data_IF_156107426341
#
_entry.id   IF_156107426341
#
_cell.length_a   1.000
_cell.length_b   1.000
_cell.length_c   1.000
_cell.angle_alpha   90.00
_cell.angle_beta   90.00
_cell.angle_gamma   90.00
#
_symmetry.space_group_name_H-M   'P 1'
#
loop_
_entity.id
_entity.type
_entity.pdbx_description
1 polymer ?
#
# COMPACT_ATOMS: atom_id res chain seq x y z
N UNK A 1 -73.85 8.43 2.62
CA UNK A 1 -74.58 7.36 1.97
C UNK A 1 -74.77 7.39 0.77
N UNK A 2 -74.14 6.43 -0.41
CA UNK A 2 -73.81 6.24 -1.57
C UNK A 2 -72.50 6.98 -1.90
N UNK A 3 -71.08 6.11 -2.38
CA UNK A 3 -71.20 5.17 -2.95
C UNK A 3 -70.90 5.81 -4.67
N UNK A 4 -69.62 5.36 -5.09
CA UNK A 4 -68.73 4.65 -5.99
C UNK A 4 -67.88 5.18 -7.03
N UNK A 5 -66.63 4.58 -6.81
CA UNK A 5 -65.70 4.08 -7.94
C UNK A 5 -64.58 4.93 -8.15
N UNK A 6 -63.05 4.27 -8.78
CA UNK A 6 -63.03 3.11 -9.03
C UNK A 6 -61.30 3.05 -9.32
N UNK A 7 -60.76 2.48 -8.24
CA UNK A 7 -59.45 1.26 -8.72
C UNK A 7 -58.34 1.78 -9.00
N UNK A 8 -57.34 1.03 -8.09
CA UNK A 8 -56.29 -0.21 -8.38
C UNK A 8 -55.11 0.53 -8.93
N UNK A 9 -54.65 -0.43 -8.51
CA UNK A 9 -54.02 -1.72 -8.45
C UNK A 9 -52.57 -1.90 -7.43
N UNK A 10 -52.80 -2.65 -6.29
CA UNK A 10 -51.39 -3.71 -5.84
C UNK A 10 -51.12 -4.85 -6.41
N UNK A 11 -50.22 -5.33 -6.99
CA UNK A 11 -49.93 -7.16 -6.50
C UNK A 11 -47.96 -6.94 -6.15
N UNK A 12 -48.05 -7.65 -4.83
CA UNK A 12 -47.60 -8.76 -4.60
C UNK A 12 -46.52 -9.38 -5.29
N UNK A 13 -45.31 -9.51 -4.22
CA UNK A 13 -44.60 -10.61 -4.33
C UNK A 13 -44.89 -12.01 -3.65
N UNK A 14 -44.88 -13.05 -4.79
CA UNK A 14 -45.09 -14.42 -4.85
C UNK A 14 -43.72 -15.43 -4.25
N UNK A 15 -43.51 -16.07 -3.30
CA UNK A 15 -42.44 -17.01 -3.11
C UNK A 15 -42.44 -17.53 -4.43
N UNK A 16 -40.88 -17.57 -4.89
CA UNK A 16 -40.92 -19.27 -5.74
C UNK A 16 -39.35 -19.96 -4.83
N UNK A 17 -39.63 -20.73 -4.42
CA UNK A 17 -38.43 -21.81 -3.92
C UNK A 17 -39.13 -23.35 -4.93
N UNK A 18 -38.05 -23.74 -4.88
CA UNK A 18 -37.66 -25.00 -5.97
C UNK A 18 -36.40 -24.84 -7.33
N UNK A 19 -35.60 -24.44 -7.16
CA UNK A 19 -34.64 -25.37 -8.11
C UNK A 19 -33.36 -25.80 -7.21
N UNK A 20 -33.16 -26.90 -6.71
CA UNK A 20 -31.79 -27.25 -6.00
C UNK A 20 -31.72 -28.59 -6.75
N UNK A 21 -31.32 -28.80 -7.81
CA UNK A 21 -30.22 -30.13 -7.48
C UNK A 21 -28.73 -29.68 -8.02
N UNK A 22 -27.79 -29.96 -7.23
CA UNK A 22 -26.60 -30.63 -6.83
C UNK A 22 -25.27 -29.04 -7.70
N UNK A 23 -25.13 -29.08 -6.38
CA UNK A 23 -23.75 -28.88 -6.02
C UNK A 23 -23.33 -28.88 -4.75
N UNK A 24 -23.28 -30.15 -4.17
CA UNK A 24 -22.77 -30.16 -2.81
C UNK A 24 -21.54 -30.17 -2.56
N UNK A 25 -20.93 -29.08 -2.23
CA UNK A 25 -19.68 -28.98 -2.15
C UNK A 25 -19.84 -28.49 -0.61
N UNK A 26 -19.35 -28.80 0.46
CA UNK A 26 -19.03 -28.08 1.49
C UNK A 26 -17.59 -27.21 1.48
N UNK A 27 -17.24 -26.44 0.28
CA UNK A 27 -15.59 -25.56 0.69
C UNK A 27 -15.76 -24.90 1.70
N UNK A 28 -15.06 -25.62 2.93
CA UNK A 28 -14.97 -25.12 4.16
C UNK A 28 -14.56 -23.65 4.13
N UNK A 29 -14.76 -22.65 4.86
CA UNK A 29 -14.42 -21.80 5.13
C UNK A 29 -12.40 -21.09 5.14
N UNK A 30 -11.98 -22.02 5.08
CA UNK A 30 -10.55 -22.34 4.93
C UNK A 30 -10.18 -22.80 3.61
N UNK A 31 -10.70 -23.15 2.67
CA UNK A 31 -10.17 -23.17 1.29
C UNK A 31 -10.81 -21.78 0.33
N UNK A 32 -11.78 -21.68 0.76
CA UNK A 32 -12.12 -19.78 0.53
C UNK A 32 -11.17 -18.86 0.98
N UNK A 33 -10.80 -18.95 2.57
CA UNK A 33 -9.64 -18.26 2.97
C UNK A 33 -8.00 -18.78 2.04
N UNK A 34 -7.71 -19.97 1.81
CA UNK A 34 -6.89 -20.48 0.92
C UNK A 34 -6.99 -19.72 -0.05
N UNK A 35 -7.90 -19.84 -0.73
CA UNK A 35 -8.04 -19.16 -2.35
C UNK A 35 -7.91 -18.14 -2.94
N UNK A 36 -8.29 -17.03 -1.55
CA UNK A 36 -8.11 -15.48 -1.86
C UNK A 36 -6.78 -15.33 -1.33
N UNK A 37 -6.30 -15.70 0.15
CA UNK A 37 -4.48 -15.37 0.12
C UNK A 37 -3.47 -16.07 -0.76
N UNK A 38 -4.02 -17.23 -1.32
CA UNK A 38 -3.69 -18.14 -2.61
C UNK A 38 -3.29 -17.01 -3.83
N UNK A 39 -4.42 -16.13 -3.97
CA UNK A 39 -4.18 -15.54 -5.18
C UNK A 39 -3.50 -14.03 -4.74
N UNK A 40 -3.51 -13.37 -3.64
CA UNK A 40 -2.26 -12.25 -3.15
C UNK A 40 -0.61 -13.60 -3.52
N UNK A 41 -0.52 -14.45 -2.47
CA UNK A 41 0.33 -15.43 -2.16
C UNK A 41 1.22 -15.90 -3.75
N UNK A 42 0.32 -16.32 -4.47
CA UNK A 42 1.14 -16.34 -6.02
C UNK A 42 1.20 -15.61 -6.79
N UNK A 43 0.58 -14.12 -6.88
CA UNK A 43 1.38 -12.86 -7.46
C UNK A 43 2.54 -12.76 -6.67
N UNK A 44 3.42 -12.92 -5.29
CA UNK A 44 4.12 -12.43 -4.85
C UNK A 44 4.94 -13.93 -4.79
N UNK A 45 4.25 -14.98 -4.96
CA UNK A 45 5.33 -16.38 -5.00
C UNK A 45 6.18 -16.57 -6.13
N UNK A 46 5.82 -15.91 -7.43
CA UNK A 46 5.92 -15.57 -8.65
C UNK A 46 7.10 -14.41 -8.52
N UNK A 47 7.31 -13.62 -7.94
CA UNK A 47 8.31 -12.61 -8.21
C UNK A 47 9.80 -13.49 -6.93
N UNK A 48 9.32 -14.46 -6.02
CA UNK A 48 10.39 -14.57 -5.32
C UNK A 48 11.58 -15.94 -6.57
N UNK A 49 11.26 -16.14 -7.71
CA UNK A 49 12.10 -16.40 -8.27
C UNK A 49 12.30 -18.26 -8.00
N UNK A 50 11.84 -19.23 -7.95
CA UNK A 50 12.02 -20.79 -8.09
C UNK A 50 13.69 -20.45 -9.08
N UNK A 51 14.26 -20.85 -8.29
CA UNK A 51 15.73 -21.09 -8.52
C UNK A 51 15.46 -22.70 -8.73
N UNK A 52 15.43 -22.70 -10.35
CA UNK A 52 15.77 -24.27 -10.86
C UNK A 52 16.38 -24.66 -10.50
N UNK A 53 16.93 -25.90 -9.71
CA UNK A 53 17.96 -26.43 -8.70
C UNK A 53 19.03 -27.48 -10.25
N UNK A 54 20.14 -26.67 -10.84
CA UNK A 54 20.79 -27.24 -11.03
C UNK A 54 21.77 -26.34 -11.29
N UNK A 55 22.63 -27.84 -10.69
CA UNK A 55 23.88 -27.67 -9.41
C UNK A 55 24.98 -26.81 -10.86
N UNK A 56 25.87 -25.91 -10.40
CA UNK A 56 27.30 -25.34 -10.26
C UNK A 56 27.55 -24.26 -9.75
N UNK A 57 28.53 -24.56 -8.65
CA UNK A 57 29.40 -23.64 -8.32
C UNK A 57 30.33 -23.20 -9.41
N UNK A 58 30.27 -21.64 -9.69
CA UNK A 58 31.02 -20.82 -9.98
C UNK A 58 31.22 -20.10 -9.14
N UNK A 59 32.66 -20.34 -8.67
CA UNK A 59 33.37 -19.02 -8.02
C UNK A 59 33.19 -17.49 -9.18
N UNK A 60 33.06 -15.90 -8.44
CA UNK A 60 33.42 -15.39 -8.74
C UNK A 60 34.53 -14.53 -7.93
N UNK A 61 36.32 -15.28 -8.46
CA UNK A 61 37.19 -14.48 -8.42
C UNK A 61 36.70 -13.67 -9.69
N UNK A 62 37.22 -11.84 -9.38
CA UNK A 62 36.85 -10.90 -10.62
C UNK A 62 37.17 -9.70 -9.56
N UNK A 63 38.27 -9.39 -9.69
CA UNK A 63 38.90 -7.70 -9.52
C UNK A 63 38.70 -6.81 -10.02
N UNK A 64 37.40 -5.87 -9.57
CA UNK A 64 37.46 -4.05 -10.09
C UNK A 64 38.01 -3.09 -9.31
N UNK A 65 38.91 -2.82 -9.57
CA UNK A 65 39.83 -1.71 -9.38
C UNK A 65 38.98 -0.67 -8.82
N UNK A 66 39.58 0.03 -7.51
CA UNK A 66 39.35 0.95 -6.52
C UNK A 66 38.70 2.04 -7.21
N UNK A 67 37.35 2.50 -7.10
CA UNK A 67 37.06 4.13 -6.25
C UNK A 67 37.01 4.28 -5.55
N UNK A 68 37.57 5.17 -4.30
CA UNK A 68 37.39 5.43 -2.91
C UNK A 68 35.98 6.00 -2.60
N UNK A 69 35.59 5.45 -1.45
CA UNK A 69 34.53 6.13 -0.71
C UNK A 69 34.96 5.55 0.76
N UNK A 70 36.01 5.56 1.89
CA UNK A 70 35.30 5.21 3.26
C UNK A 70 33.84 5.62 3.82
N UNK A 71 32.85 5.25 3.05
CA UNK A 71 31.31 5.50 3.86
C UNK A 71 31.16 4.03 4.30
N UNK A 72 30.97 3.52 5.78
CA UNK A 72 29.88 2.45 5.94
C UNK A 72 28.51 2.35 5.10
N UNK A 73 28.35 1.13 5.22
CA UNK A 73 27.06 0.82 4.75
C UNK A 73 26.11 1.89 5.10
N UNK A 74 24.95 2.42 3.97
CA UNK A 74 24.02 3.34 4.46
C UNK A 74 23.01 3.30 5.75
N UNK A 75 23.02 3.84 6.23
CA UNK A 75 22.00 3.73 7.80
C UNK A 75 20.37 4.20 7.43
N UNK A 76 19.75 3.52 8.44
CA UNK A 76 18.17 3.78 8.63
C UNK A 76 17.72 5.14 8.22
N UNK A 77 18.33 6.21 8.84
CA UNK A 77 17.84 7.80 9.27
C UNK A 77 18.30 8.48 7.87
N UNK A 78 19.57 7.55 7.10
CA UNK A 78 19.67 8.42 5.72
C UNK A 78 18.84 8.03 4.79
N UNK A 79 18.78 6.48 4.65
CA UNK A 79 17.72 5.96 3.87
C UNK A 79 16.50 6.60 3.90
N UNK A 80 15.85 7.11 5.17
CA UNK A 80 14.20 7.02 5.33
C UNK A 80 14.58 8.64 4.44
N UNK A 81 15.73 9.65 5.10
CA UNK A 81 15.93 11.13 4.06
C UNK A 81 15.37 10.84 2.65
N UNK A 82 16.25 9.68 1.98
CA UNK A 82 16.40 9.72 0.79
C UNK A 82 14.59 9.43 0.29
N UNK A 83 14.61 8.48 0.55
CA UNK A 83 13.18 8.27 0.44
C UNK A 83 11.79 9.09 0.60
N UNK A 84 12.12 10.62 1.52
CA UNK A 84 11.10 10.96 1.47
C UNK A 84 11.15 12.05 0.31
N UNK A 85 12.32 12.22 -0.55
CA UNK A 85 12.02 13.25 -1.53
C UNK A 85 11.96 12.20 -2.97
N UNK A 86 11.85 11.02 -3.19
CA UNK A 86 11.56 10.08 -4.18
C UNK A 86 9.88 10.35 -4.55
N UNK A 87 9.95 11.17 -5.83
CA UNK A 87 8.65 11.11 -6.68
C UNK A 87 7.68 10.35 -6.48
N UNK A 88 6.14 10.90 -6.48
CA UNK A 88 5.27 9.88 -6.48
C UNK A 88 5.06 8.99 -8.25
N UNK A 89 5.75 9.85 -9.06
CA UNK A 89 5.72 8.56 -10.26
C UNK A 89 7.00 7.50 -10.22
N UNK A 90 8.11 7.74 -9.61
CA UNK A 90 9.25 7.23 -9.15
C UNK A 90 9.08 5.82 -8.19
N UNK A 91 7.70 6.47 -7.04
CA UNK A 91 7.42 5.40 -6.43
C UNK A 91 6.63 4.59 -7.35
N UNK A 92 5.40 5.18 -7.99
CA UNK A 92 5.08 4.44 -9.38
C UNK A 92 5.29 3.66 -10.04
N UNK A 93 6.84 3.65 -10.28
CA UNK A 93 7.18 2.41 -11.37
C UNK A 93 7.75 1.79 -10.73
N UNK A 94 8.15 1.77 -9.51
CA UNK A 94 9.18 0.87 -8.45
C UNK A 94 7.66 -0.68 -8.24
N UNK A 95 6.49 -0.03 -8.20
CA UNK A 95 5.19 -0.72 -7.77
C UNK A 95 5.04 -1.49 -8.84
N UNK A 96 4.64 -0.53 -9.91
CA UNK A 96 4.25 -1.45 -11.13
C UNK A 96 5.82 -2.41 -11.76
N UNK A 97 6.58 -2.02 -11.57
CA UNK A 97 7.75 -3.15 -12.02
C UNK A 97 7.95 -4.69 -10.94
N UNK A 98 6.79 -4.48 -9.96
CA UNK A 98 6.53 -5.74 -9.09
C UNK A 98 5.37 -6.25 -10.15
N UNK A 99 4.24 -5.80 -10.86
CA UNK A 99 3.38 -6.47 -11.29
C UNK A 99 3.67 -7.49 -12.58
N UNK A 100 2.71 -8.31 -12.29
CA UNK A 100 2.47 -9.60 -13.14
C UNK A 100 2.68 -9.05 -14.83
N UNK A 101 1.75 -7.98 -15.21
CA UNK A 101 1.73 -7.51 -16.47
C UNK A 101 2.45 -6.57 -16.36
N UNK A 102 4.00 -6.15 -15.80
CA UNK A 102 5.26 -5.47 -15.73
C UNK A 102 5.95 -5.14 -17.18
N UNK A 103 5.86 -6.25 -17.95
CA UNK A 103 6.67 -6.49 -19.21
C UNK A 103 5.17 -6.28 -20.49
N UNK A 104 4.15 -5.91 -20.01
CA UNK A 104 3.09 -5.68 -21.09
C UNK A 104 2.89 -4.15 -20.99
N UNK A 105 3.18 -3.41 -19.78
CA UNK A 105 3.03 -2.05 -19.82
C UNK A 105 3.64 -1.45 -20.71
N UNK A 106 3.63 -0.48 -21.60
CA UNK A 106 3.95 0.95 -22.00
C UNK A 106 4.37 1.29 -20.99
N UNK A 107 5.55 2.25 -20.93
CA UNK A 107 6.28 3.28 -19.99
C UNK A 107 5.78 3.99 -19.79
N UNK A 108 5.13 4.72 -21.11
CA UNK A 108 4.72 6.21 -21.32
C UNK A 108 2.84 6.05 -20.93
N UNK A 109 2.60 4.81 -21.49
CA UNK A 109 0.90 4.05 -20.60
C UNK A 109 1.47 4.09 -19.06
N UNK A 110 2.18 3.82 -18.55
CA UNK A 110 2.51 3.46 -17.58
C UNK A 110 2.55 4.44 -16.49
N UNK A 111 3.40 5.52 -17.02
CA UNK A 111 3.28 6.79 -15.95
C UNK A 111 2.29 7.73 -16.14
N UNK A 112 1.26 7.60 -17.06
CA UNK A 112 -0.21 8.11 -17.11
C UNK A 112 -1.10 7.21 -15.82
N UNK A 113 -0.98 5.86 -16.06
CA UNK A 113 -1.64 5.25 -15.19
C UNK A 113 -1.48 5.54 -13.39
N UNK A 114 -0.10 5.47 -13.41
CA UNK A 114 0.74 5.89 -11.89
C UNK A 114 0.32 7.14 -11.44
N UNK A 115 -0.03 8.13 -12.13
CA UNK A 115 -0.57 9.53 -12.38
C UNK A 115 -2.38 9.77 -11.90
N UNK A 116 -2.95 8.92 -12.57
CA UNK A 116 -4.40 8.43 -12.56
C UNK A 116 -4.73 7.63 -10.98
N UNK A 117 -3.60 6.67 -10.99
CA UNK A 117 -3.83 5.88 -9.44
C UNK A 117 -3.83 6.76 -8.55
N UNK A 118 -2.97 7.41 -8.28
CA UNK A 118 -2.37 8.75 -7.42
C UNK A 118 -3.39 9.88 -7.15
N UNK A 119 -4.06 9.94 -8.31
CA UNK A 119 -4.77 11.24 -8.28
C UNK A 119 -6.38 10.44 -7.99
N UNK A 120 -6.63 9.45 -8.26
CA UNK A 120 -7.84 8.48 -7.72
C UNK A 120 -7.65 7.97 -6.21
N UNK A 121 -6.66 7.59 -5.91
CA UNK A 121 -6.39 8.02 -4.26
C UNK A 121 -6.67 9.41 -3.49
N UNK A 122 -5.84 9.96 -4.06
CA UNK A 122 -6.28 11.43 -3.63
C UNK A 122 -7.62 12.26 -3.40
N UNK A 123 -8.39 11.81 -4.42
CA UNK A 123 -9.64 12.43 -4.30
C UNK A 123 -10.57 11.51 -3.62
N UNK A 124 -10.66 10.24 -3.29
CA UNK A 124 -11.17 9.25 -2.73
C UNK A 124 -11.00 9.68 -1.14
N UNK A 125 -9.33 10.06 -0.53
CA UNK A 125 -9.25 10.92 0.43
C UNK A 125 -10.16 12.11 1.06
N UNK A 126 -10.36 13.05 -0.15
CA UNK A 126 -11.06 13.98 -0.12
C UNK A 126 -12.31 13.75 0.00
N UNK A 127 -13.24 12.85 -0.72
CA UNK A 127 -14.46 12.35 -0.40
C UNK A 127 -14.66 11.88 0.58
N UNK A 128 -14.18 10.91 1.23
CA UNK A 128 -14.30 10.23 2.78
C UNK A 128 -14.14 11.33 3.88
N UNK A 129 -13.15 12.29 3.70
CA UNK A 129 -13.25 13.55 4.53
C UNK A 129 -14.10 14.62 4.78
N UNK A 130 -14.81 15.05 3.27
CA UNK A 130 -15.87 15.57 3.30
C UNK A 130 -17.35 14.40 3.58
N UNK A 131 -17.02 13.50 3.62
CA UNK A 131 -18.44 12.60 3.50
C UNK A 131 -18.20 12.56 5.36
N UNK A 132 -17.36 12.26 5.65
CA UNK A 132 -17.41 11.97 7.35
C UNK A 132 -16.86 12.60 8.42
N UNK A 133 -16.48 13.61 7.48
CA UNK A 133 -15.59 15.09 8.92
C UNK A 133 -14.51 14.86 9.66
N UNK A 134 -13.73 13.54 9.42
CA UNK A 134 -13.08 12.54 10.00
C UNK A 134 -11.60 12.29 8.77
N UNK A 135 -10.19 12.85 9.70
CA UNK A 135 -9.26 12.31 8.70
C UNK A 135 -8.22 11.22 9.39
N UNK A 136 -9.24 9.86 10.40
CA UNK A 136 -8.76 9.42 11.18
C UNK A 136 -9.24 7.78 10.27
N UNK A 137 -8.58 7.28 9.62
CA UNK A 137 -8.90 5.83 9.22
C UNK A 137 -9.61 4.93 10.30
N UNK A 138 -9.23 5.08 11.31
CA UNK A 138 -10.12 3.76 12.28
C UNK A 138 -11.68 4.62 12.67
N UNK A 139 -11.64 5.85 12.39
CA UNK A 139 -13.20 6.32 12.81
C UNK A 139 -13.66 6.22 11.14
N UNK A 140 -13.02 5.99 10.62
CA UNK A 140 -13.83 5.70 8.76
C UNK A 140 -14.03 4.25 8.21
N UNK A 141 -13.06 3.60 9.35
CA UNK A 141 -13.52 1.85 8.79
C UNK A 141 -14.67 1.63 9.68
N UNK A 142 -14.66 2.12 10.88
CA UNK A 142 -15.79 1.87 12.14
C UNK A 142 -17.37 2.66 11.29
N UNK A 143 -17.09 3.55 10.62
CA UNK A 143 -18.55 4.33 9.79
C UNK A 143 -18.77 2.96 8.58
N UNK A 144 -18.29 2.34 8.10
CA UNK A 144 -18.42 1.68 6.92
C UNK A 144 -18.58 0.11 7.94
N UNK A 145 -18.52 -0.20 8.60
CA UNK A 145 -18.64 -1.16 9.54
C UNK A 145 -17.40 -2.45 9.96
N UNK A 146 -16.36 -1.86 9.37
CA UNK A 146 -15.25 -2.62 9.01
C UNK A 146 -14.01 -2.73 10.53
N UNK A 147 -14.12 -4.24 11.26
CA UNK A 147 -13.76 -4.28 12.38
C UNK A 147 -12.09 -4.25 12.04
N UNK A 148 -11.13 -3.17 12.88
CA UNK A 148 -10.08 -3.14 12.83
C UNK A 148 -9.54 -4.32 14.17
N UNK A 149 -8.24 -5.41 13.68
CA UNK A 149 -7.93 -6.39 15.01
C UNK A 149 -6.93 -6.28 14.53
N UNK A 150 -5.56 -6.65 15.56
CA UNK A 150 -3.92 -7.06 16.07
C UNK A 150 -4.01 -8.65 15.35
N UNK A 151 -2.98 -8.45 14.61
CA UNK A 151 -1.96 -10.04 14.33
C UNK A 151 -0.79 -9.73 14.97
N UNK A 152 -0.62 -11.10 16.05
CA UNK A 152 0.45 -10.88 16.58
C UNK A 152 1.64 -11.99 15.64
N UNK A 153 1.07 -12.50 14.39
CA UNK A 153 2.40 -12.73 13.93
C UNK A 153 3.67 -12.01 13.55
N UNK A 154 4.43 -12.65 13.87
CA UNK A 154 6.13 -11.84 12.98
C UNK A 154 6.08 -12.05 11.36
N UNK A 155 6.90 -10.73 10.67
CA UNK A 155 6.49 -10.86 9.62
C UNK A 155 7.04 -11.98 9.01
N UNK A 156 6.65 -12.51 7.99
CA UNK A 156 7.01 -13.76 7.08
C UNK A 156 7.80 -14.02 5.75
N UNK A 157 8.93 -14.66 5.88
CA UNK A 157 10.02 -14.28 4.90
C UNK A 157 10.23 -12.89 4.88
N UNK A 158 11.05 -12.91 3.33
CA UNK A 158 11.45 -11.52 2.50
C UNK A 158 10.81 -10.17 2.46
N UNK A 159 8.83 -11.20 3.16
CA UNK A 159 7.99 -10.26 2.33
C UNK A 159 7.58 -8.93 3.59
N UNK A 160 7.31 -7.70 2.80
CA UNK A 160 6.65 -6.44 3.43
C UNK A 160 5.41 -6.35 3.75
N UNK A 161 4.69 -7.46 4.45
CA UNK A 161 3.13 -7.46 4.43
C UNK A 161 2.77 -6.97 6.29
N UNK A 162 2.19 -6.02 6.62
CA UNK A 162 1.90 -5.33 7.82
C UNK A 162 0.77 -4.87 8.37
N UNK A 163 -0.34 -5.00 7.06
CA UNK A 163 -1.81 -4.79 7.09
C UNK A 163 -2.07 -6.00 6.46
N UNK A 164 -3.62 -5.69 6.57
CA UNK A 164 -4.66 -6.80 5.73
C UNK A 164 -5.74 -6.77 5.52
N UNK A 165 -6.22 -6.29 4.16
CA UNK A 165 -8.04 -6.07 4.26
C UNK A 165 -8.31 -7.31 3.75
N UNK A 166 -9.71 -7.97 4.88
CA UNK A 166 -10.22 -8.99 4.83
C UNK A 166 -11.69 -9.40 4.34
N UNK A 167 -12.23 -9.10 3.33
CA UNK A 167 -13.76 -9.19 2.74
C UNK A 167 -14.10 -10.68 3.58
N UNK A 168 -15.03 -10.70 4.35
CA UNK A 168 -15.69 -11.87 4.88
C UNK A 168 -17.29 -11.76 5.06
N UNK A 169 -17.69 -12.60 5.33
CA UNK A 169 -19.34 -13.24 5.22
C UNK A 169 -20.27 -12.34 6.16
N UNK A 170 -18.79 -12.86 8.04
CA UNK A 170 -19.31 -12.21 8.98
C UNK A 170 -19.58 -10.73 9.24
N UNK A 171 -18.23 -10.21 7.77
CA UNK A 171 -17.76 -8.54 8.14
C UNK A 171 -16.67 -8.23 8.05
N UNK A 172 -16.52 -7.49 7.12
CA UNK A 172 -15.24 -6.91 6.75
C UNK A 172 -14.30 -6.48 7.91
N UNK A 173 -13.13 -7.11 7.62
CA UNK A 173 -12.24 -6.20 8.40
C UNK A 173 -10.76 -6.31 8.12
N UNK A 174 -9.54 -5.80 8.79
CA UNK A 174 -8.56 -5.09 8.50
C UNK A 174 -8.15 -5.46 9.83
N UNK A 175 -6.51 -6.25 9.35
CA UNK A 175 -5.51 -7.03 10.50
C UNK A 175 -4.20 -6.39 10.13
N UNK A 176 -3.83 -5.69 11.46
CA UNK A 176 -2.06 -5.17 11.53
C UNK A 176 -1.25 -6.50 11.95
N UNK A 177 -0.28 -6.77 11.87
CA UNK A 177 0.62 -7.29 12.26
C UNK A 177 1.33 -6.22 12.99
N UNK A 178 1.41 -6.42 14.28
CA UNK A 178 1.86 -5.69 15.21
C UNK A 178 3.30 -6.02 16.15
N UNK A 179 3.95 -7.55 16.02
CA UNK A 179 5.14 -7.64 16.14
C UNK A 179 6.13 -6.59 14.78
N UNK A 180 5.83 -6.35 13.96
CA UNK A 180 6.77 -5.12 13.09
C UNK A 180 6.97 -4.08 13.90
N UNK A 181 5.68 -3.28 14.13
CA UNK A 181 5.30 -2.45 14.92
C UNK A 181 6.25 -2.47 16.08
N UNK A 182 6.09 -2.78 17.29
CA UNK A 182 6.79 -3.39 18.29
C UNK A 182 8.22 -3.17 18.01
N UNK A 183 8.69 -3.99 17.31
CA UNK A 183 9.62 -3.80 17.11
C UNK A 183 10.34 -2.39 16.59
N UNK A 184 9.67 -2.00 15.56
CA UNK A 184 9.81 -0.67 15.58
C UNK A 184 9.74 0.46 16.38
N UNK A 185 8.67 0.17 17.05
CA UNK A 185 8.81 0.76 18.20
C UNK A 185 9.92 1.29 19.06
N UNK A 186 10.55 0.15 19.51
CA UNK A 186 11.84 -0.20 20.26
C UNK A 186 13.03 0.41 19.56
N UNK A 187 13.32 0.40 18.39
CA UNK A 187 14.32 0.71 17.27
C UNK A 187 14.20 2.30 17.37
N UNK A 188 12.96 2.59 17.18
CA UNK A 188 13.05 4.51 17.32
C UNK A 188 13.15 4.88 18.38
N UNK A 189 12.98 4.26 19.68
CA UNK A 189 13.58 4.62 20.68
C UNK A 189 14.95 4.81 21.28
N UNK A 190 15.61 3.76 20.72
CA UNK A 190 16.93 4.14 20.88
C UNK A 190 17.37 4.83 19.89
N UNK A 191 17.34 5.13 18.34
CA UNK A 191 18.02 6.11 17.21
C UNK A 191 17.52 7.59 18.27
N UNK A 192 16.63 7.50 18.83
CA UNK A 192 16.24 9.15 19.11
C UNK A 192 16.71 9.42 20.29
N UNK A 193 17.23 8.28 21.65
CA UNK A 193 18.05 8.51 22.22
C UNK A 193 19.40 8.93 22.18
N UNK A 194 19.64 7.84 21.22
CA UNK A 194 21.28 8.13 20.31
C UNK A 194 21.28 9.42 20.00
N UNK A 195 20.39 9.84 18.58
CA UNK A 195 20.60 11.35 17.97
C UNK A 195 20.11 12.19 19.54
N UNK A 196 19.74 11.76 21.14
CA UNK A 196 20.02 13.14 21.57
C UNK A 196 21.21 13.27 22.50
N UNK A 197 21.66 12.24 22.59
CA UNK A 197 23.14 12.23 23.27
C UNK A 197 24.50 12.45 22.44
N UNK A 198 24.17 12.78 20.84
CA UNK A 198 25.11 13.52 20.57
C UNK A 198 24.38 14.42 19.35
N UNK A 199 24.75 15.62 19.45
CA UNK A 199 23.94 16.36 18.64
C UNK A 199 24.69 16.94 17.92
N UNK A 200 26.32 16.69 17.76
CA UNK A 200 26.91 16.97 16.79
C UNK A 200 27.08 16.22 15.77
N UNK A 201 26.55 14.75 15.88
CA UNK A 201 26.48 13.81 14.58
C UNK A 201 25.30 14.01 13.75
N UNK A 202 24.66 15.12 14.21
CA UNK A 202 23.44 15.16 13.24
C UNK A 202 23.10 16.51 12.68
N UNK A 203 24.47 17.49 12.26
CA UNK A 203 24.57 18.23 11.62
C UNK A 203 24.83 17.62 10.42
N UNK A 204 24.42 17.15 9.39
CA UNK A 204 25.39 16.82 7.86
C UNK A 204 24.73 18.55 7.21
N UNK A 205 25.78 19.03 7.04
CA UNK A 205 25.63 19.85 5.91
C UNK A 205 25.03 20.31 4.43
N UNK A 206 23.64 20.14 4.46
CA UNK A 206 22.68 19.66 3.36
C UNK A 206 21.26 20.01 3.72
N UNK A 207 21.24 20.85 4.45
CA UNK A 207 20.03 21.73 4.82
C UNK A 207 19.81 22.63 3.91
N UNK A 208 19.77 21.97 2.75
CA UNK A 208 19.36 23.16 1.63
C UNK A 208 18.40 22.44 0.75
N UNK A 209 17.24 23.41 0.16
CA UNK A 209 16.18 22.89 -0.64
C UNK A 209 15.25 21.51 -0.41
N UNK A 210 13.85 21.91 0.27
CA UNK A 210 12.96 21.79 -0.10
C UNK A 210 11.93 22.96 -0.38
N UNK A 211 12.26 23.32 -1.54
CA UNK A 211 11.40 24.85 -2.14
C UNK A 211 10.37 23.92 -2.83
N UNK A 212 8.80 23.90 -2.37
CA UNK A 212 7.79 23.42 -2.59
C UNK A 212 8.07 23.80 -4.18
N UNK A 213 7.13 23.09 -5.20
CA UNK A 213 6.48 23.42 -6.31
C UNK A 213 5.75 23.58 -6.59
N UNK A 214 4.50 23.92 -6.33
CA UNK A 214 3.16 23.68 -7.36
C UNK A 214 2.12 23.75 -6.25
N UNK A 215 1.14 25.20 -6.54
CA UNK A 215 -0.24 25.54 -5.91
C UNK A 215 -0.93 23.62 -5.69
N UNK A 216 -1.48 23.59 -4.19
CA UNK A 216 -2.60 23.05 -4.30
C UNK A 216 -3.15 23.86 -2.32
N UNK A 217 -4.34 24.39 -2.65
CA UNK A 217 -4.73 25.34 -0.84
C UNK A 217 -4.20 24.89 0.00
N UNK A 218 -3.87 25.28 1.01
CA UNK A 218 -3.28 24.29 2.43
C UNK A 218 -4.31 23.68 3.01
N UNK A 219 -3.98 22.20 2.93
CA UNK A 219 -4.72 21.26 3.26
C UNK A 219 -4.51 21.10 4.80
N UNK A 220 -6.17 21.35 5.47
CA UNK A 220 -6.33 21.60 6.98
C UNK A 220 -6.11 20.36 7.93
N UNK A 221 -5.85 19.23 6.91
CA UNK A 221 -5.35 17.73 7.42
C UNK A 221 -4.02 17.78 7.77
N UNK A 222 -3.24 18.94 7.18
CA UNK A 222 -1.87 19.07 7.70
C UNK A 222 -1.31 19.45 9.40
N UNK A 223 -2.30 19.64 10.23
CA UNK A 223 -2.23 20.66 11.09
C UNK A 223 -1.92 19.34 12.45
N UNK A 224 -0.66 18.22 12.39
CA UNK A 224 0.21 17.84 13.02
C UNK A 224 1.59 18.45 13.08
N UNK A 225 1.27 19.96 12.56
CA UNK A 225 2.86 20.92 12.65
C UNK A 225 2.97 21.49 13.56
N UNK A 226 3.15 20.53 14.62
CA UNK A 226 4.29 21.05 15.77
C UNK A 226 5.48 21.30 15.58
N UNK A 227 6.46 22.35 16.08
CA UNK A 227 8.00 22.16 15.87
C UNK A 227 8.65 20.12 15.93
N UNK A 228 7.95 19.86 15.24
CA UNK A 228 8.43 18.27 15.27
C UNK A 228 9.82 17.94 14.60
N UNK A 229 10.92 17.59 15.76
CA UNK A 229 12.40 17.36 15.04
C UNK A 229 12.44 17.00 13.13
N UNK A 230 13.67 17.39 12.62
CA UNK A 230 13.55 16.06 12.04
C UNK A 230 13.62 15.22 11.63
N UNK A 231 14.16 14.49 12.69
CA UNK A 231 13.71 12.98 12.69
C UNK A 231 12.18 12.27 13.09
N UNK A 232 11.73 13.65 13.51
CA UNK A 232 10.20 12.92 14.13
C UNK A 232 9.77 12.72 13.28
N UNK A 233 9.59 13.87 11.87
CA UNK A 233 8.86 13.72 10.25
C UNK A 233 9.52 12.18 9.58
N UNK A 234 10.99 12.28 9.35
CA UNK A 234 11.59 11.06 8.94
C UNK A 234 11.09 9.43 9.83
N UNK A 235 10.74 9.12 11.15
CA UNK A 235 10.89 8.56 11.94
C UNK A 235 9.35 8.29 12.82
N UNK A 236 8.60 7.97 12.13
CA UNK A 236 6.99 8.42 12.56
C UNK A 236 6.73 7.41 13.81
N UNK A 237 5.89 7.63 14.67
CA UNK A 237 5.68 7.07 15.95
C UNK A 237 5.14 5.80 15.54
N UNK A 238 4.93 4.66 16.50
CA UNK A 238 4.47 3.13 15.99
C UNK A 238 2.88 3.50 15.60
N UNK A 239 2.37 4.52 16.51
CA UNK A 239 0.78 4.43 16.14
C UNK A 239 0.30 5.40 14.93
N UNK A 240 1.59 6.44 14.47
CA UNK A 240 1.15 6.68 13.22
C UNK A 240 1.46 6.02 12.03
N UNK A 241 2.27 5.07 12.12
CA UNK A 241 2.99 3.95 11.40
C UNK A 241 1.69 2.98 10.98
N UNK A 242 0.75 2.78 11.76
CA UNK A 242 -0.44 2.28 12.62
C UNK A 242 -1.43 2.52 11.78
N UNK A 243 -2.09 4.13 11.73
CA UNK A 243 -2.33 5.03 11.56
C UNK A 243 -2.70 5.15 9.23
N UNK A 244 -1.13 4.77 8.70
CA UNK A 244 -0.92 4.60 7.96
C UNK A 244 -1.57 3.25 7.34
N UNK A 245 -0.94 2.35 7.83
CA UNK A 245 -1.40 0.67 7.49
C UNK A 245 -2.57 0.70 7.32
N UNK A 246 -3.30 0.99 8.49
CA UNK A 246 -4.89 0.83 8.25
C UNK A 246 -5.84 1.82 7.14
N UNK A 247 -4.93 3.13 6.89
CA UNK A 247 -5.45 3.64 5.64
C UNK A 247 -5.53 3.25 4.46
N UNK A 248 -4.43 2.46 4.68
CA UNK A 248 -4.08 1.87 3.18
C UNK A 248 -5.37 0.52 2.88
N UNK A 249 -5.11 -0.24 3.79
CA UNK A 249 -6.03 -1.18 3.60
C UNK A 249 -7.47 -0.79 3.54
N UNK A 250 -7.93 0.19 4.17
CA UNK A 250 -9.31 0.81 4.11
C UNK A 250 -9.44 1.57 2.83
N UNK A 251 -8.41 1.91 1.89
CA UNK A 251 -8.61 2.35 0.48
C UNK A 251 -9.23 1.09 -0.62
N UNK A 252 -8.51 -0.29 -0.12
CA UNK A 252 -9.01 -1.61 -0.40
C UNK A 252 -10.54 -1.81 -0.27
N UNK A 253 -10.52 -1.68 1.18
CA UNK A 253 -12.25 -1.88 1.18
C UNK A 253 -12.89 -0.51 0.28
N UNK A 254 -12.76 0.21 0.37
CA UNK A 254 -13.23 1.32 -0.37
C UNK A 254 -13.61 0.75 -2.10
N UNK A 255 -12.34 0.33 -2.39
CA UNK A 255 -12.24 0.02 -3.85
C UNK A 255 -12.75 -1.22 -3.94
N UNK A 256 -13.10 -2.24 -3.15
CA UNK A 256 -13.58 -3.69 -3.43
C UNK A 256 -15.46 -3.05 -3.73
N UNK A 257 -16.02 -1.82 -2.60
CA UNK A 257 -17.27 -1.44 -2.32
C UNK A 257 -17.43 -0.63 -3.97
N UNK A 258 -16.47 -0.39 -4.53
CA UNK A 258 -17.00 1.05 -5.70
C UNK A 258 -16.19 0.12 -6.96
N UNK A 259 -16.01 -1.24 -7.13
CA UNK A 259 -15.17 -1.82 -8.18
C UNK A 259 -15.83 -1.62 -9.56
N UNK A 260 -17.13 -1.43 -9.78
CA UNK A 260 -17.73 -0.96 -11.31
C UNK A 260 -17.07 0.57 -11.51
N UNK A 261 -16.53 1.62 -10.64
CA UNK A 261 -16.28 2.55 -11.20
C UNK A 261 -15.05 3.63 -10.95
N UNK A 262 -14.12 3.01 -9.79
CA UNK A 262 -13.21 3.49 -8.98
C UNK A 262 -12.19 3.29 -10.44
N UNK A 263 -11.31 3.87 -10.49
CA UNK A 263 -10.23 3.94 -11.24
C UNK A 263 -9.21 2.47 -11.39
N UNK A 264 -8.64 2.66 -10.40
CA UNK A 264 -7.67 1.42 -10.06
C UNK A 264 -8.34 0.01 -10.12
N UNK A 265 -9.89 -0.20 -10.35
CA UNK A 265 -10.22 -1.14 -10.65
C UNK A 265 -10.66 -1.53 -12.63
N UNK A 266 -10.59 -0.73 -13.18
CA UNK A 266 -11.27 -0.48 -14.27
C UNK A 266 -10.71 -0.07 -14.85
N UNK A 267 -9.10 0.54 -14.77
CA UNK A 267 -7.75 0.72 -15.62
C UNK A 267 -7.65 -0.81 -16.36
N UNK A 268 -7.38 -0.83 -17.69
CA UNK A 268 -6.71 -2.04 -18.47
C UNK A 268 -5.97 -1.54 -19.60
N UNK A 269 -5.23 -2.43 -19.42
CA UNK A 269 -4.29 -2.33 -20.88
C UNK A 269 -4.54 -3.41 -21.81
N UNK A 270 -4.43 -3.50 -22.70
CA UNK A 270 -4.49 -4.43 -23.56
C UNK A 270 -3.46 -5.49 -23.87
N UNK A 271 -3.78 -7.01 -23.79
CA UNK A 271 -2.93 -7.88 -23.72
C UNK A 271 -2.40 -8.40 -25.39
N UNK A 272 -3.49 -8.39 -25.93
CA UNK A 272 -3.74 -8.59 -27.15
C UNK A 272 -4.52 -8.40 -28.12
N UNK A 273 -4.52 -8.44 -29.61
CA UNK A 273 -5.95 -8.03 -30.38
C UNK A 273 -5.39 -8.75 -31.58
N UNK A 274 -6.48 -9.90 -31.60
CA UNK A 274 -6.47 -11.25 -33.03
C UNK A 274 -7.93 -11.29 -33.23
N UNK A 275 -8.53 -10.93 -34.51
CA UNK A 275 -9.31 -10.81 -35.37
C UNK A 275 -10.73 -10.44 -34.43
N UNK A 276 -10.53 -9.38 -34.76
CA UNK A 276 -11.19 -7.70 -33.61
C UNK A 276 -11.65 -7.95 -32.29
N UNK A 277 -10.73 -9.09 -31.68
CA UNK A 277 -10.78 -9.76 -30.03
C UNK A 277 -9.96 -9.22 -29.67
N UNK A 278 -10.25 -8.15 -28.47
CA UNK A 278 -9.20 -7.90 -27.43
C UNK A 278 -9.21 -8.54 -26.51
N UNK A 279 -8.36 -8.97 -25.89
CA UNK A 279 -7.84 -9.18 -24.60
C UNK A 279 -7.25 -8.14 -23.31
N UNK A 280 -8.15 -7.63 -22.55
CA UNK A 280 -7.62 -6.69 -21.28
C UNK A 280 -7.92 -7.24 -20.09
N UNK A 281 -6.54 -6.49 -19.32
CA UNK A 281 -6.75 -6.92 -18.24
C UNK A 281 -6.07 -5.90 -17.39
N UNK A 282 -6.64 -6.04 -15.58
CA UNK A 282 -6.14 -4.97 -14.87
C UNK A 282 -5.05 -5.37 -14.44
N UNK A 283 -4.59 -3.60 -14.29
CA UNK A 283 -3.00 -3.58 -13.10
C UNK A 283 -3.18 -3.65 -12.32
N UNK A 284 -2.74 -4.74 -11.42
CA UNK A 284 -3.07 -4.64 -9.88
C UNK A 284 -2.51 -3.67 -9.26
N UNK A 285 -1.13 -3.26 -9.54
CA UNK A 285 -0.17 -2.40 -8.80
C UNK A 285 -1.11 -0.89 -8.57
N UNK A 286 -1.82 -0.61 -9.54
CA UNK A 286 -2.62 0.66 -9.93
C UNK A 286 -3.37 0.49 -8.05
N UNK A 287 -4.12 -0.77 -7.42
CA UNK A 287 -4.46 -0.48 -6.38
C UNK A 287 -3.87 -0.35 -5.17
N UNK A 288 -2.92 -0.61 -5.43
CA UNK A 288 -0.94 -0.20 -4.37
C UNK A 288 -1.03 1.29 -4.33
N UNK A 289 -1.00 1.57 -5.75
CA UNK A 289 -0.30 3.44 -5.97
C UNK A 289 -1.39 4.47 -5.43
N UNK A 290 -2.85 3.74 -5.69
CA UNK A 290 -4.30 4.47 -4.96
C UNK A 290 -4.34 4.18 -3.78
N UNK A 291 -4.14 3.31 -3.36
CA UNK A 291 -3.90 2.95 -1.50
C UNK A 291 -2.77 3.89 -1.20
N UNK A 292 -1.80 3.67 -1.43
CA UNK A 292 -0.47 4.56 -0.84
C UNK A 292 -0.89 6.15 -0.80
N UNK A 293 -1.33 6.94 -2.23
CA UNK A 293 -1.25 7.67 -2.01
C UNK A 293 -3.30 8.25 -1.51
N UNK A 294 -4.28 7.51 -1.09
CA UNK A 294 -4.89 8.07 -0.14
C UNK A 294 -4.60 7.93 1.17
N UNK A 295 -3.94 6.91 1.49
CA UNK A 295 -3.35 7.34 3.29
C UNK A 295 -2.59 7.84 2.96
N UNK A 296 -1.72 8.78 2.55
CA UNK A 296 -0.93 9.19 2.31
C UNK A 296 -1.25 10.90 2.84
N UNK A 297 -2.41 11.08 1.65
CA UNK A 297 -3.40 12.28 1.83
C UNK A 297 -4.80 12.80 2.57
N UNK A 298 -5.42 11.64 3.26
CA UNK A 298 -5.75 11.49 4.25
C UNK A 298 -5.40 11.25 5.68
N UNK A 299 -4.35 10.90 5.26
CA UNK A 299 -3.65 10.93 7.04
C UNK A 299 -2.29 12.27 7.12
N UNK A 300 -2.49 12.70 6.02
CA UNK A 300 -1.75 14.24 6.36
C UNK A 300 0.17 14.03 6.21
N UNK A 301 0.65 12.65 5.78
CA UNK A 301 1.80 12.38 6.02
C UNK A 301 2.64 12.91 4.59
N UNK A 302 3.93 13.59 5.11
CA UNK A 302 5.20 14.02 4.74
C UNK A 302 5.68 12.87 3.56
N UNK A 303 5.89 11.96 3.69
CA UNK A 303 6.87 10.42 2.70
C UNK A 303 5.63 9.70 2.34
N UNK A 304 5.92 8.81 0.89
CA UNK A 304 5.22 8.06 0.51
C UNK A 304 5.34 6.77 1.80
N UNK A 305 3.79 6.64 1.79
CA UNK A 305 3.94 4.94 2.85
C UNK A 305 4.32 3.69 2.53
N UNK A 306 4.71 3.64 1.27
CA UNK A 306 5.89 2.31 0.86
C UNK A 306 7.16 2.52 1.58
N UNK A 307 7.50 4.12 2.04
CA UNK A 307 8.67 3.84 2.60
C UNK A 307 8.73 3.18 4.22
N UNK A 308 7.71 2.80 4.35
CA UNK A 308 7.22 1.97 5.94
C UNK A 308 8.13 0.49 5.61
N UNK A 309 7.96 -0.40 4.39
CA UNK A 309 8.39 -1.62 3.93
C UNK A 309 10.02 -1.29 4.43
N UNK A 310 10.92 -0.11 4.21
CA UNK A 310 12.09 -0.20 4.08
C UNK A 310 12.03 0.11 5.99
N UNK A 311 11.69 0.92 6.47
CA UNK A 311 11.40 1.35 7.81
C UNK A 311 11.32 0.33 8.86
N UNK A 312 10.46 -0.68 8.40
CA UNK A 312 9.59 -1.66 9.35
C UNK A 312 10.56 -3.00 8.93
N UNK A 313 10.86 -3.52 7.92
CA UNK A 313 12.20 -4.21 7.36
C UNK A 313 13.39 -4.42 8.34
N UNK A 314 13.96 -3.08 8.48
CA UNK A 314 15.22 -2.72 8.77
C UNK A 314 15.30 -3.38 10.70
N UNK A 315 13.89 -3.68 11.27
CA UNK A 315 14.27 -4.11 12.69
C UNK A 315 14.13 -5.80 12.30
N UNK A 316 13.72 -5.99 11.33
CA UNK A 316 14.44 -7.74 10.94
C UNK A 316 15.43 -7.81 10.51
N UNK A 317 15.81 -7.02 9.49
CA UNK A 317 17.06 -7.20 8.60
C UNK A 317 17.52 -5.88 7.91
N UNK A 318 18.16 -5.32 8.29
CA UNK A 318 19.10 -4.44 8.27
C UNK A 318 19.38 -4.52 6.18
N UNK A 319 19.93 -5.70 5.93
CA UNK A 319 20.76 -5.90 4.64
C UNK A 319 19.26 -6.00 3.80
N UNK A 320 18.34 -7.09 3.79
CA UNK A 320 16.88 -6.62 3.14
C UNK A 320 16.19 -5.15 3.15
N UNK A 321 16.33 -4.64 4.21
CA UNK A 321 16.03 -3.21 4.14
C UNK A 321 17.26 -2.47 3.47
N UNK A 322 18.13 -2.32 3.12
CA UNK A 322 18.91 -2.21 2.07
C UNK A 322 18.51 -2.28 0.94
N UNK A 323 18.36 -3.86 0.72
CA UNK A 323 17.98 -4.28 -0.72
C UNK A 323 17.05 -3.88 -1.07
N UNK A 324 16.14 -3.58 -0.28
CA UNK A 324 14.36 -2.79 -0.80
C UNK A 324 14.45 -1.01 -1.01
N UNK A 325 15.67 -0.71 -0.39
CA UNK A 325 15.61 0.68 -0.25
C UNK A 325 16.73 0.95 -1.90
N UNK A 326 17.75 -0.06 -2.37
CA UNK A 326 18.40 0.18 -3.48
C UNK A 326 17.81 -0.12 -4.96
N UNK A 327 16.40 -1.33 -4.89
CA UNK A 327 15.72 -1.24 -5.48
C UNK A 327 14.73 0.00 -5.79
N UNK A 328 14.03 0.30 -4.86
CA UNK A 328 14.01 1.68 -4.90
C UNK A 328 14.13 2.69 -5.66
N UNK A 329 15.47 3.25 -4.90
CA UNK A 329 16.17 4.42 -5.69
C UNK A 329 16.28 4.26 -7.33
N UNK A 330 16.73 2.97 -7.51
CA UNK A 330 16.53 2.96 -9.23
C UNK A 330 15.60 3.58 -10.17
N UNK A 331 14.54 3.76 -9.46
CA UNK A 331 13.55 4.48 -10.20
C UNK A 331 13.63 6.10 -10.21
N UNK A 332 14.37 6.32 -8.75
CA UNK A 332 14.55 8.11 -8.85
C UNK A 332 15.33 8.00 -9.51
N UNK A 333 14.97 8.62 -10.74
CA UNK A 333 16.05 8.95 -12.11
C UNK A 333 15.35 10.31 -12.73
#
# INVERSE_FOLDING_TARGET
MGILRSDGTARQFANDDERDKAFDGTVGDEEIRDALHGAIDRFFDRLGGKSKKDGAAASLDGSAAGDGTAAGPIGLVDMMRRLATVSDRAWGRYILSSDMLRDKIDPDEGDRMIEQATACGREWADRVYREWGTNHPSEIAGKLGIAIGDNPSPMSGRRALFAQYLPDAGGDRIEVLVDPLNRYDQLRGRLIAEAAADPQASASPQAAVITQTGEAAADPRAAEGGTDSDLALILPTAGRVRTLLVGHELFHAIEDRNEASIYTRTATISLWKVFGRENRSTVRGLGEIGAGAFSRALVGAAFCPFALDVLLMWSYSPDNARALYRQIITFDV
#
